data_IF_550861570777
#
_entry.id   IF_550861570777
#
_cell.length_a   1.000
_cell.length_b   1.000
_cell.length_c   1.000
_cell.angle_alpha   90.00
_cell.angle_beta   90.00
_cell.angle_gamma   90.00
#
_symmetry.space_group_name_H-M   'P 1'
#
loop_
_entity.id
_entity.type
_entity.pdbx_description
1 polymer ?
#
# COMPACT_ATOMS: atom_id res chain seq x y z
N UNK A 1 -5.66 24.04 5.83
CA UNK A 1 -5.34 22.33 5.39
C UNK A 1 -4.39 22.49 4.61
N UNK A 2 -3.18 21.87 4.85
CA UNK A 2 -2.17 21.43 3.83
C UNK A 2 -3.13 20.32 3.01
N UNK A 3 -2.20 20.28 2.10
CA UNK A 3 -3.16 18.89 1.20
C UNK A 3 -1.97 18.02 0.87
N UNK A 4 -2.42 16.51 0.95
CA UNK A 4 -1.52 15.70 0.43
C UNK A 4 -0.53 15.67 -0.90
N UNK A 5 0.83 15.37 -0.61
CA UNK A 5 1.76 16.09 -1.79
C UNK A 5 1.16 15.06 -3.07
N UNK A 6 1.78 15.85 -4.12
CA UNK A 6 1.40 15.46 -5.72
C UNK A 6 2.49 14.43 -5.63
N UNK A 7 2.22 13.66 -6.88
CA UNK A 7 3.03 12.74 -6.99
C UNK A 7 4.60 13.11 -7.48
N UNK A 8 4.16 14.15 -8.28
CA UNK A 8 5.91 15.18 -8.63
C UNK A 8 6.43 15.34 -7.53
N UNK A 9 5.99 15.66 -6.17
CA UNK A 9 6.60 15.98 -4.85
C UNK A 9 7.13 14.75 -4.65
N UNK A 10 6.54 13.86 -4.46
CA UNK A 10 7.08 12.84 -3.73
C UNK A 10 8.03 12.35 -4.62
N UNK A 11 7.98 12.29 -5.67
CA UNK A 11 9.38 11.90 -6.69
C UNK A 11 10.34 12.81 -6.68
N UNK A 12 10.19 13.82 -6.05
CA UNK A 12 11.49 14.72 -5.31
C UNK A 12 11.77 14.16 -4.32
N UNK A 13 11.27 13.72 -3.23
CA UNK A 13 11.37 12.92 -2.24
C UNK A 13 12.29 11.78 -2.27
N UNK A 14 11.87 10.80 -3.04
CA UNK A 14 12.68 9.66 -3.87
C UNK A 14 13.89 10.43 -4.27
N UNK A 15 13.91 10.91 -4.50
CA UNK A 15 15.27 11.75 -5.53
C UNK A 15 16.43 11.61 -4.68
N UNK A 16 15.74 12.63 -3.40
CA UNK A 16 16.45 12.91 -2.53
C UNK A 16 17.08 11.86 -1.87
N UNK A 17 15.58 11.20 -1.19
CA UNK A 17 16.37 9.98 -0.43
C UNK A 17 17.41 8.89 -1.12
N UNK A 18 17.51 8.99 -2.23
CA UNK A 18 18.25 8.39 -3.30
C UNK A 18 20.15 8.74 -2.96
N UNK A 19 19.60 10.01 -2.91
CA UNK A 19 21.05 10.97 -2.68
C UNK A 19 21.60 10.85 -1.50
N UNK A 20 20.94 10.40 -0.53
CA UNK A 20 21.05 10.59 1.16
C UNK A 20 21.49 9.27 1.47
N UNK A 21 21.42 8.13 0.45
CA UNK A 21 21.74 6.84 0.55
C UNK A 21 20.68 6.10 1.49
N UNK A 22 19.39 6.41 1.44
CA UNK A 22 18.48 6.10 1.97
C UNK A 22 17.39 5.43 1.26
N UNK A 23 17.82 5.40 0.25
CA UNK A 23 17.00 3.78 -0.69
C UNK A 23 17.06 2.45 0.21
N UNK A 24 15.32 1.97 0.49
CA UNK A 24 15.08 1.23 0.42
C UNK A 24 15.40 0.94 2.03
N UNK A 25 15.22 1.84 2.85
CA UNK A 25 15.16 2.01 4.25
C UNK A 25 13.60 2.71 4.58
N UNK A 26 13.18 2.34 5.58
CA UNK A 26 11.64 2.29 6.11
C UNK A 26 11.51 4.13 6.53
N UNK A 27 10.43 4.36 6.03
CA UNK A 27 10.12 6.14 6.09
C UNK A 27 8.67 6.04 7.78
N UNK A 28 9.65 6.47 8.48
CA UNK A 28 9.20 7.01 10.04
C UNK A 28 8.34 7.98 10.55
N UNK A 29 7.13 7.73 10.77
CA UNK A 29 6.12 9.54 11.02
C UNK A 29 6.33 9.27 12.60
N UNK A 30 6.42 9.94 13.79
CA UNK A 30 5.99 10.55 14.80
C UNK A 30 5.22 11.14 15.33
N UNK A 31 3.75 11.28 16.17
CA UNK A 31 3.23 12.16 16.06
C UNK A 31 2.48 12.23 17.52
N UNK A 32 2.48 13.04 18.66
CA UNK A 32 1.71 13.37 19.45
C UNK A 32 0.59 13.90 19.39
N UNK A 33 -0.62 13.41 19.41
CA UNK A 33 -2.43 13.78 19.63
C UNK A 33 -2.73 13.90 20.94
N UNK A 34 -3.00 14.88 21.83
CA UNK A 34 -3.40 14.25 22.76
C UNK A 34 -2.53 13.90 23.77
N UNK A 35 -3.17 13.17 24.71
CA UNK A 35 -2.54 11.59 24.79
C UNK A 35 -2.58 11.08 24.49
N UNK A 36 -2.53 10.35 22.91
CA UNK A 36 -2.16 9.39 22.16
C UNK A 36 -0.91 9.62 21.38
N UNK A 37 -0.34 8.43 21.11
CA UNK A 37 0.90 8.50 19.96
C UNK A 37 0.46 7.98 18.70
N UNK A 38 0.62 8.42 17.56
CA UNK A 38 0.91 7.89 16.16
C UNK A 38 2.46 7.69 15.55
N UNK A 39 2.37 6.28 15.22
CA UNK A 39 3.73 5.93 14.62
C UNK A 39 2.97 5.52 13.14
N UNK A 40 4.05 6.43 12.09
CA UNK A 40 3.51 5.62 10.88
C UNK A 40 4.76 5.00 10.20
N UNK A 41 4.91 3.78 10.52
CA UNK A 41 5.93 2.81 9.60
C UNK A 41 5.36 2.63 7.96
N UNK A 42 6.15 3.40 7.37
CA UNK A 42 6.35 4.08 5.86
C UNK A 42 7.56 2.48 5.57
N UNK A 43 7.07 0.84 5.08
CA UNK A 43 7.78 0.13 4.59
C UNK A 43 8.26 0.09 3.21
N UNK A 44 9.23 -0.82 3.20
CA UNK A 44 9.61 -1.13 1.96
C UNK A 44 8.97 -2.43 1.48
N UNK A 45 8.43 -2.27 0.16
CA UNK A 45 7.13 -3.82 0.14
C UNK A 45 8.53 -4.94 -0.11
N UNK A 46 8.76 -5.76 0.84
CA UNK A 46 9.86 -7.11 0.52
C UNK A 46 9.11 -8.65 1.34
N UNK A 47 9.50 -9.41 0.88
CA UNK A 47 9.11 -10.87 1.58
C UNK A 47 10.20 -11.11 2.13
N UNK A 48 11.75 -10.49 1.96
CA UNK A 48 12.93 -10.84 2.65
C UNK A 48 12.62 -11.24 4.04
N UNK A 49 13.20 -12.07 4.71
CA UNK A 49 13.11 -12.57 6.29
C UNK A 49 14.42 -11.72 6.54
N UNK A 50 15.31 -11.70 5.73
CA UNK A 50 16.58 -11.30 6.43
C UNK A 50 17.07 -9.66 5.97
N UNK A 51 15.66 -8.72 5.63
CA UNK A 51 15.54 -7.49 5.51
C UNK A 51 15.65 -6.78 6.93
N UNK A 52 16.55 -6.05 6.54
CA UNK A 52 17.18 -5.45 7.63
C UNK A 52 15.87 -3.90 8.50
N UNK A 53 15.16 -4.05 7.57
CA UNK A 53 13.78 -2.88 8.23
C UNK A 53 12.51 -3.64 9.05
N UNK A 54 12.59 -5.20 9.26
CA UNK A 54 12.33 -6.20 10.49
C UNK A 54 12.37 -5.35 11.60
N UNK A 55 13.93 -5.30 12.34
CA UNK A 55 14.45 -4.73 13.35
C UNK A 55 14.06 -3.47 13.97
N UNK A 56 14.12 -2.59 12.76
CA UNK A 56 13.49 -1.18 12.64
C UNK A 56 12.28 -1.13 13.23
N UNK A 57 10.97 -2.20 12.37
CA UNK A 57 9.82 -2.40 12.98
C UNK A 57 9.69 -2.76 14.42
N UNK A 58 9.99 -4.21 14.46
CA UNK A 58 10.12 -4.29 16.05
C UNK A 58 10.45 -3.39 16.83
N UNK A 59 11.98 -2.60 16.77
CA UNK A 59 12.20 -1.73 17.81
C UNK A 59 11.12 -0.61 17.73
N UNK A 60 10.45 -0.22 16.63
CA UNK A 60 9.17 0.64 17.02
C UNK A 60 8.05 0.30 17.40
N UNK A 61 7.60 -0.88 17.07
CA UNK A 61 6.90 -1.48 17.75
C UNK A 61 6.74 -1.95 19.16
N UNK A 62 7.86 -1.95 20.01
CA UNK A 62 8.34 -2.04 21.22
C UNK A 62 8.09 -0.71 21.98
N UNK A 63 8.43 0.06 21.39
CA UNK A 63 7.92 1.55 21.91
C UNK A 63 6.53 1.76 22.34
N UNK A 64 6.04 1.69 21.07
CA UNK A 64 4.19 1.38 20.77
C UNK A 64 3.64 0.72 22.13
N UNK A 65 4.20 -0.88 22.22
CA UNK A 65 3.46 -1.47 23.16
C UNK A 65 3.76 -1.25 24.30
N UNK A 66 5.16 -0.49 24.57
CA UNK A 66 5.42 -0.05 26.46
C UNK A 66 4.68 1.20 26.52
N UNK A 67 3.95 2.07 25.48
CA UNK A 67 3.35 3.47 26.02
C UNK A 67 2.03 3.46 27.03
N UNK A 68 2.07 4.10 27.74
CA UNK A 68 1.20 3.91 28.74
C UNK A 68 -0.19 3.72 28.50
N UNK A 69 -0.69 4.44 27.28
CA UNK A 69 -1.98 4.40 26.51
C UNK A 69 -2.34 3.00 26.64
N UNK A 70 -3.20 2.01 27.38
CA UNK A 70 -4.08 1.08 27.43
C UNK A 70 -4.49 0.64 25.75
N UNK A 71 -5.44 1.60 25.51
CA UNK A 71 -6.13 1.43 24.31
C UNK A 71 -5.05 1.31 22.89
N UNK A 72 -4.91 0.51 21.71
CA UNK A 72 -3.93 0.51 21.17
C UNK A 72 -4.57 -0.40 19.93
N UNK A 73 -4.09 -0.01 18.59
CA UNK A 73 -4.78 -0.30 17.62
C UNK A 73 -3.27 -0.49 16.09
N UNK A 74 -3.38 -1.32 15.41
CA UNK A 74 -2.15 -1.65 14.62
C UNK A 74 -3.81 -1.20 12.96
N UNK A 75 -2.80 -0.44 12.07
CA UNK A 75 -3.42 -0.30 11.08
C UNK A 75 -2.35 -0.56 9.68
N UNK A 76 -3.21 -1.33 8.79
CA UNK A 76 -2.18 -2.11 8.33
C UNK A 76 -2.85 -1.98 7.02
N UNK A 77 -1.94 -2.35 5.48
CA UNK A 77 -2.80 -1.77 4.40
C UNK A 77 -3.10 -3.18 3.51
N UNK A 78 -2.68 -4.49 4.03
CA UNK A 78 -3.57 -5.40 2.86
C UNK A 78 -4.85 -6.40 4.04
N UNK A 79 -5.83 -6.02 3.52
CA UNK A 79 -7.08 -6.54 3.83
C UNK A 79 -6.85 -8.56 3.62
N UNK A 80 -7.34 -9.15 4.67
CA UNK A 80 -7.56 -10.44 4.36
C UNK A 80 -6.03 -11.53 4.98
N UNK A 81 -5.09 -11.15 5.04
CA UNK A 81 -4.11 -10.98 5.72
C UNK A 81 -4.37 -12.17 6.78
N UNK A 82 -4.08 -13.23 7.12
CA UNK A 82 -4.04 -14.15 8.02
C UNK A 82 -2.17 -14.68 8.53
N UNK A 83 -2.37 -14.83 10.06
CA UNK A 83 -1.03 -15.38 10.27
C UNK A 83 -0.59 -16.44 11.51
N UNK A 84 -1.99 -16.97 11.42
CA UNK A 84 -2.54 -18.13 12.00
C UNK A 84 -1.93 -19.39 12.10
N UNK A 85 -1.12 -19.92 12.98
CA UNK A 85 -0.30 -20.42 13.18
C UNK A 85 1.03 -20.74 12.66
N UNK A 86 1.79 -19.18 12.06
CA UNK A 86 3.02 -18.78 11.34
C UNK A 86 3.34 -18.49 12.70
N UNK A 87 5.18 -18.77 12.55
CA UNK A 87 6.04 -18.06 13.17
C UNK A 87 6.61 -16.79 12.33
N UNK A 88 7.29 -16.02 13.02
CA UNK A 88 7.67 -14.82 12.75
C UNK A 88 8.59 -14.85 11.22
N UNK A 89 9.01 -15.94 10.71
CA UNK A 89 9.75 -15.96 9.08
C UNK A 89 8.64 -16.10 8.34
N UNK A 90 7.84 -17.19 8.73
CA UNK A 90 6.40 -17.45 7.77
C UNK A 90 5.74 -16.30 7.37
N UNK A 91 5.07 -15.57 8.66
CA UNK A 91 4.53 -14.60 8.49
C UNK A 91 5.36 -13.43 7.48
N UNK A 92 6.64 -13.10 7.52
CA UNK A 92 7.24 -11.95 7.03
C UNK A 92 7.66 -12.74 5.18
N UNK A 93 7.66 -14.00 5.34
CA UNK A 93 7.85 -14.37 4.16
C UNK A 93 5.92 -15.00 3.05
N UNK A 94 5.19 -14.52 3.74
CA UNK A 94 3.83 -14.89 3.08
C UNK A 94 3.11 -13.87 2.75
N UNK A 95 3.70 -12.92 4.03
CA UNK A 95 2.93 -11.25 3.87
C UNK A 95 3.50 -10.30 3.96
N UNK A 96 4.85 -10.44 4.27
CA UNK A 96 6.19 -8.99 4.18
C UNK A 96 5.79 -8.32 5.12
N UNK A 97 5.75 -7.17 5.14
CA UNK A 97 5.49 -6.09 6.35
C UNK A 97 4.05 -6.07 7.17
N UNK A 98 3.56 -6.68 6.32
CA UNK A 98 1.85 -6.87 6.94
C UNK A 98 2.03 -7.74 7.71
N UNK A 99 2.42 -8.93 7.56
CA UNK A 99 2.51 -10.27 8.20
C UNK A 99 3.46 -9.81 9.36
N UNK A 100 4.45 -9.01 9.23
CA UNK A 100 5.26 -9.19 10.21
C UNK A 100 4.98 -8.64 11.46
N UNK A 101 3.62 -7.29 11.01
CA UNK A 101 3.13 -6.43 11.69
C UNK A 101 1.82 -7.11 12.77
N UNK A 102 0.75 -7.64 12.05
CA UNK A 102 0.36 -8.86 12.62
C UNK A 102 0.56 -10.08 13.08
N UNK A 103 1.79 -10.77 13.16
CA UNK A 103 2.19 -11.21 14.28
C UNK A 103 2.32 -10.75 15.45
N UNK A 104 2.81 -9.90 15.38
CA UNK A 104 3.23 -8.58 16.54
C UNK A 104 1.91 -8.22 17.02
N UNK A 105 1.13 -8.02 16.65
CA UNK A 105 -0.55 -7.67 16.70
C UNK A 105 -0.83 -9.03 17.90
N UNK A 106 -0.93 -10.01 17.39
CA UNK A 106 -1.11 -11.37 17.78
C UNK A 106 -0.54 -11.35 19.08
N UNK A 107 0.38 -11.37 19.14
CA UNK A 107 1.29 -11.64 20.22
C UNK A 107 1.22 -10.89 21.59
N UNK A 108 1.28 -9.36 20.97
CA UNK A 108 0.55 -8.36 22.43
C UNK A 108 -0.82 -8.31 22.00
N UNK A 109 -2.03 -9.00 21.69
CA UNK A 109 -3.22 -9.18 21.98
C UNK A 109 -3.31 -7.28 21.80
N UNK A 110 -3.01 -7.01 20.10
CA UNK A 110 -3.25 -5.41 19.99
C UNK A 110 -4.26 -5.96 19.15
N UNK A 111 -5.48 -4.61 18.99
CA UNK A 111 -6.47 -4.86 18.07
C UNK A 111 -6.03 -4.53 16.69
N UNK A 112 -6.77 -4.79 15.87
CA UNK A 112 -5.84 -4.87 13.96
C UNK A 112 -7.37 -4.54 13.30
N UNK A 113 -7.02 -3.71 12.23
CA UNK A 113 -8.00 -3.29 11.45
C UNK A 113 -6.92 -2.80 9.97
N UNK A 114 -7.81 -2.71 8.62
CA UNK A 114 -7.32 -2.87 7.81
C UNK A 114 -8.37 -1.63 7.11
N UNK A 115 -8.54 -0.30 6.77
CA UNK A 115 -8.82 0.95 5.90
C UNK A 115 -9.04 0.42 4.93
N UNK A 116 -8.45 -0.77 3.87
CA UNK A 116 -8.09 -0.88 2.35
C UNK A 116 -9.75 -0.88 1.81
N UNK A 117 -9.67 -0.28 0.52
CA UNK A 117 -11.30 -0.23 0.45
C UNK A 117 -11.68 -1.85 -0.50
N UNK A 118 -12.50 -2.34 -0.73
CA UNK A 118 -12.57 -3.50 -1.47
C UNK A 118 -12.58 -2.93 -3.26
N UNK A 119 -12.07 -3.75 -3.82
CA UNK A 119 -11.82 -3.50 -5.33
C UNK A 119 -13.26 -3.16 -5.95
N UNK A 120 -14.16 -3.54 -5.76
CA UNK A 120 -15.02 -3.23 -6.30
C UNK A 120 -15.56 -1.78 -5.94
N UNK A 121 -15.60 -1.27 -4.70
CA UNK A 121 -15.65 -0.04 -4.00
C UNK A 121 -14.66 0.97 -5.15
N UNK A 122 -13.54 0.36 -4.81
CA UNK A 122 -12.63 1.49 -5.53
C UNK A 122 -12.72 1.85 -6.83
N UNK A 123 -12.96 0.93 -7.58
CA UNK A 123 -13.62 0.78 -9.20
C UNK A 123 -15.17 1.80 -9.22
N UNK A 124 -15.85 1.34 -8.39
CA UNK A 124 -17.01 2.06 -8.52
C UNK A 124 -17.13 3.95 -8.18
N UNK A 125 -15.88 4.13 -7.38
CA UNK A 125 -15.68 5.21 -7.20
C UNK A 125 -14.77 6.31 -8.19
N UNK A 126 -13.83 5.22 -9.01
CA UNK A 126 -13.19 5.60 -10.27
C UNK A 126 -14.32 5.97 -11.42
N UNK A 127 -15.21 5.25 -11.28
CA UNK A 127 -16.65 5.33 -12.53
C UNK A 127 -17.18 6.50 -12.18
N UNK A 128 -17.21 7.08 -11.32
CA UNK A 128 -18.31 8.04 -10.84
C UNK A 128 -17.23 9.29 -10.72
N UNK A 129 -16.37 9.16 -11.00
CA UNK A 129 -15.37 10.39 -11.50
C UNK A 129 -15.35 10.47 -13.07
N UNK A 130 -15.54 9.65 -13.84
CA UNK A 130 -15.69 9.60 -15.07
C UNK A 130 -14.70 8.55 -15.85
N UNK A 131 -13.89 7.91 -14.86
CA UNK A 131 -13.03 6.66 -15.77
C UNK A 131 -13.46 5.89 -16.51
N UNK A 132 -13.48 5.51 -17.70
CA UNK A 132 -14.37 4.77 -18.51
C UNK A 132 -13.48 3.00 -17.93
N UNK A 133 -14.16 2.15 -18.33
CA UNK A 133 -14.03 0.88 -17.92
C UNK A 133 -12.65 0.19 -18.50
N UNK A 134 -12.58 1.17 -19.72
CA UNK A 134 -11.07 0.44 -20.31
C UNK A 134 -10.08 1.42 -19.70
N UNK A 135 -10.30 2.44 -19.19
CA UNK A 135 -8.37 3.44 -18.65
C UNK A 135 -8.69 2.53 -17.41
N UNK A 136 -9.83 2.17 -16.94
CA UNK A 136 -9.77 1.45 -15.10
C UNK A 136 -8.68 -0.08 -15.18
N UNK A 137 -9.60 -0.64 -16.24
CA UNK A 137 -8.94 -2.18 -16.57
C UNK A 137 -7.91 -2.02 -17.02
N UNK A 138 -6.94 -1.02 -18.05
CA UNK A 138 -5.68 -1.03 -18.59
C UNK A 138 -5.11 -0.73 -17.43
N UNK A 139 -4.81 0.10 -16.52
CA UNK A 139 -4.55 0.38 -15.22
C UNK A 139 -3.83 -0.96 -14.44
N UNK A 140 -5.25 -2.21 -14.13
CA UNK A 140 -5.58 -2.46 -13.30
C UNK A 140 -4.31 -4.12 -13.66
N UNK A 141 -4.58 -4.02 -15.49
CA UNK A 141 -3.81 -5.32 -16.31
C UNK A 141 -2.35 -4.85 -16.03
N UNK A 142 -1.84 -3.75 -16.14
CA UNK A 142 -0.45 -3.34 -16.23
C UNK A 142 0.06 -3.16 -14.73
N UNK A 143 -0.96 -3.05 -13.77
CA UNK A 143 -0.51 -3.30 -12.20
C UNK A 143 -0.10 -4.64 -11.96
N UNK A 144 -0.91 -5.78 -12.84
CA UNK A 144 -1.26 -7.02 -12.29
C UNK A 144 0.27 -7.30 -12.60
N UNK A 145 0.30 -7.16 -14.33
CA UNK A 145 1.80 -8.02 -14.86
C UNK A 145 2.63 -7.55 -14.36
N UNK A 146 2.90 -6.10 -13.95
CA UNK A 146 4.23 -5.89 -13.40
C UNK A 146 4.16 -6.77 -11.35
N UNK A 147 2.98 -6.77 -10.56
CA UNK A 147 3.16 -7.87 -9.98
C UNK A 147 3.61 -9.30 -10.44
N UNK A 148 3.47 -9.66 -11.31
CA UNK A 148 3.17 -11.06 -12.00
C UNK A 148 4.94 -11.51 -12.16
N UNK A 149 5.08 -9.92 -13.31
CA UNK A 149 6.87 -10.25 -13.57
C UNK A 149 7.83 -10.11 -12.36
N UNK A 150 7.33 -9.67 -10.98
CA UNK A 150 8.34 -9.92 -9.89
C UNK A 150 7.53 -10.96 -8.79
N UNK A 151 6.79 -11.94 -9.08
CA UNK A 151 6.76 -13.48 -8.59
C UNK A 151 7.90 -14.19 -9.45
N UNK A 152 8.13 -15.09 -8.55
CA UNK A 152 8.73 -16.60 -8.48
C UNK A 152 7.93 -17.14 -9.59
N UNK A 153 8.80 -17.41 -10.64
CA UNK A 153 7.90 -18.57 -12.03
C UNK A 153 7.74 -19.68 -11.39
N UNK A 154 7.87 -20.27 -10.80
CA UNK A 154 7.88 -21.69 -10.22
C UNK A 154 6.63 -21.18 -9.43
N UNK A 155 6.18 -20.31 -9.15
CA UNK A 155 4.44 -20.24 -8.08
C UNK A 155 3.84 -19.76 -9.52
N UNK A 156 3.98 -18.87 -10.19
CA UNK A 156 3.07 -17.88 -11.36
C UNK A 156 3.53 -18.21 -12.67
N UNK A 157 4.06 -19.21 -13.13
CA UNK A 157 4.98 -19.92 -14.77
C UNK A 157 4.36 -19.49 -15.40
N UNK A 158 3.19 -18.51 -15.67
CA UNK A 158 2.06 -18.52 -17.14
C UNK A 158 1.20 -17.41 -16.42
N UNK A 159 1.59 -16.50 -17.58
CA UNK A 159 1.26 -14.74 -17.40
C UNK A 159 -0.55 -15.16 -17.86
N UNK A 160 -0.61 -15.55 -18.66
CA UNK A 160 -1.88 -15.93 -19.18
C UNK A 160 -3.10 -16.93 -18.37
N UNK A 161 -2.69 -17.17 -17.52
CA UNK A 161 -3.64 -18.47 -16.73
C UNK A 161 -3.14 -17.37 -15.64
N UNK A 162 -2.53 -16.68 -15.07
CA UNK A 162 -2.56 -15.79 -13.89
C UNK A 162 -3.30 -14.21 -13.98
N UNK A 163 -3.32 -13.86 -15.74
CA UNK A 163 -4.52 -12.58 -16.00
C UNK A 163 -5.86 -13.12 -16.13
N UNK A 164 -5.91 -14.68 -16.57
CA UNK A 164 -7.39 -15.28 -16.99
C UNK A 164 -7.74 -15.04 -15.60
N UNK A 165 -7.63 -15.53 -14.22
CA UNK A 165 -7.77 -15.75 -12.66
C UNK A 165 -7.90 -14.57 -12.35
N UNK A 166 -6.88 -13.53 -12.99
CA UNK A 166 -7.41 -12.41 -12.50
C UNK A 166 -8.66 -11.24 -13.02
N UNK A 167 -8.94 -11.37 -13.95
CA UNK A 167 -9.96 -10.77 -14.86
C UNK A 167 -11.26 -11.70 -14.51
N UNK A 168 -11.33 -12.81 -14.06
CA UNK A 168 -12.32 -13.87 -13.56
C UNK A 168 -12.77 -13.02 -12.11
N UNK A 169 -11.64 -12.89 -11.30
CA UNK A 169 -11.87 -12.33 -10.36
C UNK A 169 -12.35 -10.81 -10.09
N UNK A 170 -12.16 -9.99 -11.10
CA UNK A 170 -12.80 -8.70 -11.55
C UNK A 170 -14.09 -9.02 -11.76
N UNK A 171 -14.76 -10.18 -13.00
CA UNK A 171 -15.55 -10.11 -13.07
C UNK A 171 -17.06 -10.12 -12.01
N UNK A 172 -16.67 -11.30 -10.99
CA UNK A 172 -17.08 -11.80 -9.74
C UNK A 172 -17.25 -10.03 -8.73
N UNK A 173 -16.80 -9.15 -9.01
CA UNK A 173 -16.98 -8.08 -8.44
C UNK A 173 -18.41 -7.49 -8.94
N UNK A 174 -19.26 -7.81 -10.16
CA UNK A 174 -20.61 -7.35 -10.72
C UNK A 174 -20.63 -5.94 -10.53
N UNK A 175 -19.45 -5.37 -11.61
CA UNK A 175 -19.38 -3.76 -11.47
C UNK A 175 -18.74 -3.12 -12.72
N UNK A 176 -18.42 -4.01 -13.62
CA UNK A 176 -18.27 -3.29 -14.80
C UNK A 176 -19.07 -2.95 -15.92
N UNK A 177 -20.21 -3.70 -16.02
CA UNK A 177 -21.53 -3.20 -17.10
C UNK A 177 -21.22 -4.22 -18.06
N UNK A 178 -20.20 -4.76 -18.33
CA UNK A 178 -20.25 -5.91 -18.81
C UNK A 178 -19.41 -6.99 -18.55
N UNK A 179 -18.81 -8.00 -19.48
CA UNK A 179 -18.06 -8.46 -19.32
C UNK A 179 -16.88 -8.54 -20.10
N UNK A 180 -15.33 -8.89 -19.17
CA UNK A 180 -14.33 -8.63 -19.41
C UNK A 180 -13.68 -9.91 -19.85
N UNK A 181 -12.19 -10.02 -20.98
CA UNK A 181 -11.82 -11.33 -21.76
C UNK A 181 -10.27 -9.97 -21.22
N UNK A 182 -9.64 -11.50 -21.26
CA UNK A 182 -8.10 -11.30 -21.32
C UNK A 182 -8.00 -10.69 -22.58
N UNK A 183 -8.38 -11.21 -24.26
CA UNK A 183 -8.45 -10.74 -25.48
C UNK A 183 -8.67 -9.00 -25.34
N UNK A 184 -9.83 -9.02 -24.83
CA UNK A 184 -10.59 -7.49 -24.94
C UNK A 184 -9.63 -6.70 -24.01
N UNK A 185 -9.08 -6.60 -22.15
CA UNK A 185 -8.32 -5.97 -21.69
C UNK A 185 -6.76 -6.48 -22.33
N UNK A 186 -6.45 -6.72 -22.95
CA UNK A 186 -5.47 -7.56 -23.95
C UNK A 186 -4.76 -6.12 -25.20
N UNK A 187 -6.09 -6.22 -25.72
CA UNK A 187 -6.53 -4.86 -27.34
C UNK A 187 -6.14 -3.31 -26.26
N UNK A 188 -7.02 -3.68 -25.09
CA UNK A 188 -6.76 -2.33 -24.38
C UNK A 188 -5.80 -1.71 -24.06
N UNK A 189 -4.76 -2.89 -23.17
CA UNK A 189 -3.74 -2.58 -23.00
C UNK A 189 -2.69 -1.60 -24.44
N UNK A 190 -2.68 -2.83 -25.76
CA UNK A 190 -1.96 -2.72 -26.86
C UNK A 190 -2.22 -1.17 -26.98
N UNK A 191 -3.53 -0.75 -27.51
CA UNK A 191 -4.29 0.43 -27.94
C UNK A 191 -3.40 1.86 -26.99
N UNK A 192 -3.62 1.59 -25.73
CA UNK A 192 -3.21 2.40 -24.66
C UNK A 192 -1.44 2.37 -24.77
N UNK A 193 -0.44 1.69 -24.41
CA UNK A 193 0.28 1.68 -24.16
C UNK A 193 1.29 2.03 -26.10
N UNK A 194 0.43 2.37 -27.23
CA UNK A 194 1.15 2.04 -28.32
C UNK A 194 1.75 1.28 -28.94
N UNK A 195 2.34 -0.15 -27.79
CA UNK A 195 3.29 -1.02 -28.71
C UNK A 195 2.48 -2.53 -28.51
N UNK A 196 3.04 -3.34 -29.08
CA UNK A 196 2.81 -4.56 -29.17
C UNK A 196 3.20 -5.46 -27.75
N UNK A 197 2.14 -6.57 -27.36
CA UNK A 197 2.35 -6.44 -25.88
C UNK A 197 3.68 -7.73 -26.06
N UNK A 198 4.30 -7.65 -24.77
CA UNK A 198 5.39 -8.42 -24.80
C UNK A 198 5.46 -8.30 -22.76
N UNK A 199 5.63 -9.84 -22.66
CA UNK A 199 5.10 -10.34 -21.13
C UNK A 199 6.49 -9.87 -20.76
N UNK A 200 7.87 -9.53 -21.15
CA UNK A 200 8.82 -9.23 -20.55
C UNK A 200 9.09 -7.60 -20.59
N UNK A 201 8.20 -6.75 -21.02
CA UNK A 201 8.50 -5.67 -21.05
C UNK A 201 8.01 -4.75 -19.63
N UNK A 202 8.46 -4.64 -18.56
CA UNK A 202 8.24 -4.84 -17.45
C UNK A 202 8.04 -3.29 -17.32
N UNK A 203 9.46 -2.34 -18.04
CA UNK A 203 9.28 -1.02 -17.95
C UNK A 203 7.61 -0.20 -18.29
N UNK A 204 6.99 -0.93 -19.08
CA UNK A 204 5.87 -0.28 -20.16
C UNK A 204 4.73 -0.49 -19.22
N UNK A 205 4.47 -1.93 -18.24
CA UNK A 205 3.81 -2.19 -17.42
C UNK A 205 4.09 -1.06 -16.04
N UNK A 206 5.03 -1.17 -15.54
CA UNK A 206 5.99 0.25 -14.38
C UNK A 206 4.71 1.46 -14.88
N UNK A 207 5.20 1.94 -15.98
CA UNK A 207 4.96 3.48 -16.57
C UNK A 207 3.65 3.58 -16.41
N UNK A 208 2.69 2.57 -17.68
CA UNK A 208 0.71 2.47 -16.99
C UNK A 208 0.62 2.37 -15.71
N UNK A 209 1.21 1.90 -14.67
CA UNK A 209 0.99 1.54 -12.96
C UNK A 209 1.36 2.89 -12.56
N UNK A 210 2.32 3.25 -12.89
CA UNK A 210 2.88 4.43 -12.46
C UNK A 210 2.02 5.73 -11.99
N UNK A 211 1.53 6.11 -10.67
CA UNK A 211 0.69 7.71 -10.42
C UNK A 211 1.25 8.39 -10.83
N UNK A 212 2.55 8.75 -11.20
CA UNK A 212 3.28 10.23 -11.96
C UNK A 212 2.77 10.50 -13.33
N UNK A 213 2.50 9.00 -14.19
CA UNK A 213 1.95 9.05 -15.23
C UNK A 213 0.79 8.32 -15.95
N UNK A 214 0.14 7.80 -15.02
CA UNK A 214 -1.12 7.33 -15.02
C UNK A 214 -2.17 8.44 -14.37
N UNK A 215 -3.12 9.07 -14.58
CA UNK A 215 -4.26 9.50 -13.45
C UNK A 215 -5.14 8.30 -13.27
N UNK A 216 -5.91 7.17 -13.46
CA UNK A 216 -6.32 6.33 -12.69
C UNK A 216 -5.27 5.65 -11.51
N UNK A 217 -4.38 5.74 -11.58
CA UNK A 217 -3.01 5.36 -10.35
C UNK A 217 -2.73 6.28 -9.42
N UNK A 218 -2.54 7.48 -10.27
CA UNK A 218 -2.60 8.58 -9.06
C UNK A 218 -4.31 8.56 -8.18
N UNK A 219 -5.46 8.59 -8.67
CA UNK A 219 -6.39 8.47 -8.10
C UNK A 219 -6.59 7.46 -7.19
N UNK A 220 -6.49 6.27 -7.84
CA UNK A 220 -6.69 5.39 -6.78
C UNK A 220 -5.83 5.09 -5.54
N UNK A 221 -4.13 5.75 -5.77
CA UNK A 221 -3.58 6.00 -4.24
C UNK A 221 -4.38 6.72 -3.53
N UNK A 222 -4.22 8.24 -3.83
CA UNK A 222 -5.01 9.35 -3.17
C UNK A 222 -6.65 9.06 -2.37
N UNK A 223 -7.13 7.92 -3.04
CA UNK A 223 -8.32 7.24 -2.49
C UNK A 223 -8.10 6.57 -1.49
N UNK A 224 -6.60 5.52 -1.57
CA UNK A 224 -6.83 4.63 -0.38
C UNK A 224 -5.57 5.95 0.80
N UNK A 225 -5.21 6.75 0.36
CA UNK A 225 -4.71 7.38 1.30
C UNK A 225 -5.73 8.18 2.24
N UNK A 226 -6.71 9.32 1.49
CA UNK A 226 -7.83 9.39 2.51
C UNK A 226 -8.58 8.12 3.05
N UNK A 227 -9.24 7.09 2.93
CA UNK A 227 -9.41 6.17 3.76
C UNK A 227 -8.46 5.82 4.62
N UNK A 228 -7.42 5.64 4.58
CA UNK A 228 -6.27 5.80 5.84
C UNK A 228 -6.29 6.88 6.51
N UNK A 229 -6.49 8.11 6.30
CA UNK A 229 -6.03 9.14 7.28
C UNK A 229 -7.41 9.61 8.18
N UNK A 230 -8.80 8.93 6.84
CA UNK A 230 -10.17 9.25 8.26
C UNK A 230 -9.97 8.13 9.09
N UNK A 231 -9.24 6.95 8.93
CA UNK A 231 -9.41 5.95 10.14
C UNK A 231 -8.66 6.16 10.93
N UNK A 232 -7.53 6.61 10.59
CA UNK A 232 -6.14 7.20 11.98
C UNK A 232 -6.85 8.26 12.71
N UNK A 233 -7.68 9.22 12.26
CA UNK A 233 -8.38 10.26 12.79
C UNK A 233 -9.31 10.02 13.94
N UNK A 234 -9.99 8.13 13.20
CA UNK A 234 -11.31 8.30 13.64
C UNK A 234 -10.47 7.14 15.10
N UNK A 235 -9.45 6.57 15.19
CA UNK A 235 -9.24 5.50 15.97
C UNK A 235 -8.49 6.80 17.05
N UNK A 236 -7.62 7.67 16.61
CA UNK A 236 -7.28 9.06 17.60
C UNK A 236 -8.48 9.40 18.65
N UNK A 237 -9.64 9.85 17.69
CA UNK A 237 -10.87 10.41 18.61
C UNK A 237 -11.29 9.09 19.52
N UNK A 238 -11.19 7.84 19.35
CA UNK A 238 -11.56 6.85 20.35
C UNK A 238 -10.60 6.72 21.77
N UNK A 239 -9.28 7.77 21.65
CA UNK A 239 -8.68 7.44 22.67
C UNK A 239 -7.16 6.18 22.40
N UNK A 240 -7.20 6.06 20.98
CA UNK A 240 -5.88 4.73 20.85
C UNK A 240 -4.78 5.40 20.49
N UNK A 241 -3.73 5.30 21.25
CA UNK A 241 -2.29 4.90 20.09
C UNK A 241 -2.39 4.04 18.65
N UNK A 242 -1.83 4.63 17.88
CA UNK A 242 -1.97 3.92 16.80
C UNK A 242 -0.92 3.73 16.15
N UNK A 243 -0.61 2.48 15.42
CA UNK A 243 0.74 1.77 14.78
C UNK A 243 0.04 1.67 13.47
N UNK A 244 0.60 2.18 12.69
CA UNK A 244 0.08 2.80 10.94
C UNK A 244 1.54 1.82 10.59
N UNK A 245 1.30 0.54 9.41
CA UNK A 245 2.37 -0.30 8.57
C UNK A 245 1.61 0.02 7.18
N UNK A 246 2.07 0.77 6.74
CA UNK A 246 1.88 0.91 5.34
C UNK A 246 2.88 1.38 3.92
N UNK A 247 2.87 0.80 3.11
CA UNK A 247 4.21 1.54 1.70
C UNK A 247 4.58 3.13 2.55
N UNK A 248 6.11 3.04 2.13
CA UNK A 248 6.31 4.37 1.59
C UNK A 248 6.42 5.36 1.53
N UNK A 249 5.80 5.18 0.27
CA UNK A 249 5.10 6.02 -0.90
C UNK A 249 3.15 6.47 -0.04
N UNK A 250 2.68 6.15 1.08
CA UNK A 250 1.55 6.79 1.55
C UNK A 250 1.82 7.76 2.81
N UNK A 251 3.26 7.01 3.47
CA UNK A 251 3.52 7.98 4.53
C UNK A 251 3.86 9.34 4.04
N UNK A 252 5.00 9.45 3.24
CA UNK A 252 5.62 10.36 2.52
C UNK A 252 4.34 11.51 1.85
N UNK A 253 2.94 10.69 1.20
CA UNK A 253 1.86 11.69 0.94
C UNK A 253 0.87 12.09 1.90
N UNK A 254 0.86 12.00 2.85
CA UNK A 254 0.29 11.89 3.85
C UNK A 254 1.13 12.48 4.85
N UNK A 255 2.33 12.59 5.22
CA UNK A 255 3.35 13.58 6.09
C UNK A 255 2.59 15.33 6.08
N UNK A 256 2.63 15.93 5.19
CA UNK A 256 2.04 16.89 5.36
C UNK A 256 0.82 17.40 5.94
N UNK A 257 -0.20 16.88 5.84
CA UNK A 257 -1.65 16.58 6.22
C UNK A 257 -1.54 15.83 7.57
N UNK A 258 -0.68 15.29 8.14
CA UNK A 258 -0.36 15.34 9.29
C UNK A 258 0.21 15.93 9.88
N UNK A 259 1.55 16.81 9.76
CA UNK A 259 2.13 17.63 10.08
C UNK A 259 1.16 18.91 10.63
N UNK A 260 0.02 19.19 9.19
CA UNK A 260 -0.87 20.64 10.09
C UNK A 260 -1.62 20.02 10.88
N UNK A 261 -2.35 19.01 11.32
CA UNK A 261 -3.27 18.17 12.40
C UNK A 261 -2.10 17.91 13.71
N UNK A 262 -1.01 17.27 13.29
CA UNK A 262 -0.65 16.60 14.63
C UNK A 262 0.94 17.15 14.83
N UNK A 263 1.16 17.36 16.11
CA UNK A 263 2.46 17.78 16.86
C UNK A 263 3.50 17.01 16.21
N UNK A 264 4.51 16.70 15.06
CA UNK A 264 5.65 16.22 15.15
C UNK A 264 6.31 15.82 16.00
N UNK A 265 6.76 14.64 16.64
CA UNK A 265 7.72 14.32 17.58
C UNK A 265 9.27 14.12 17.18
N UNK A 266 9.96 15.15 17.04
CA UNK A 266 11.52 15.28 17.18
C UNK A 266 12.14 14.10 18.00
N UNK A 267 11.84 12.56 17.22
CA UNK A 267 13.32 12.35 17.69
C UNK A 267 14.66 12.44 17.69
N UNK A 268 15.05 12.69 19.23
CA UNK A 268 16.53 13.21 19.02
C UNK A 268 17.31 12.03 19.03
N UNK A 269 18.10 11.65 17.73
CA UNK A 269 18.78 10.40 17.84
C UNK A 269 20.46 10.41 18.63
N UNK A 270 19.86 9.73 19.51
CA UNK A 270 21.12 10.03 20.91
C UNK A 270 22.35 8.96 20.18
#
# INVERSE_FOLDING_TARGET
MNEMRTNDEMLKIYKLHESEGRVGQPYILHYYVGDCNLTFFGSVHTADPESPQWNILEDEWSKFTKSENPKKILIYEKSGSNVDGLDRRGAIIEHGETGLALWLAEKNSVDTLSPQRSNADAIKTLQAQGYTTKEIMTYYFARQMHQWARQDKEIAPNWELYMEDTIKHYNDLDCWGEDLSLAKTLDWFIEESGKEFDEHDISTFYNISDPSQNPVSAESGKQQDIALHNEIQKQIRLGKDVFVVYGSGHAIRLEPVLDDEYQKTVIKSE
#
